data_IF_542528729672
#
_entry.id   IF_542528729672
#
_cell.length_a   1.000
_cell.length_b   1.000
_cell.length_c   1.000
_cell.angle_alpha   90.00
_cell.angle_beta   90.00
_cell.angle_gamma   90.00
#
_symmetry.space_group_name_H-M   'P 1'
#
loop_
_entity.id
_entity.type
_entity.pdbx_description
1 polymer ?
#
# COMPACT_ATOMS: atom_id res chain seq x y z
N UNK A 1 -10.90 17.36 0.66
CA UNK A 1 -9.90 16.76 1.26
C UNK A 1 -8.51 16.76 0.82
N UNK A 2 -7.88 16.76 1.50
CA UNK A 2 -6.02 16.78 0.41
C UNK A 2 -6.43 15.41 -0.51
N UNK A 3 -6.00 15.08 -1.81
CA UNK A 3 -5.82 13.69 -2.49
C UNK A 3 -4.65 13.10 -1.48
N UNK A 4 -4.05 13.48 -1.34
CA UNK A 4 -2.91 12.78 -0.23
C UNK A 4 -3.45 12.06 1.15
N UNK A 5 -4.37 12.60 1.96
CA UNK A 5 -5.29 12.49 2.41
C UNK A 5 -6.20 11.41 2.61
N UNK A 6 -7.01 11.57 1.30
CA UNK A 6 -7.75 10.42 0.64
C UNK A 6 -6.68 8.94 0.22
N UNK A 7 -5.80 9.52 -0.24
CA UNK A 7 -5.09 8.31 -0.47
C UNK A 7 -4.66 7.20 0.71
N UNK A 8 -3.85 8.01 1.42
CA UNK A 8 -3.87 7.53 3.10
C UNK A 8 -5.02 6.95 3.88
N UNK A 9 -5.84 7.42 3.65
CA UNK A 9 -7.23 6.55 4.27
C UNK A 9 -7.44 5.41 3.39
N UNK A 10 -7.35 5.36 1.74
CA UNK A 10 -7.43 3.81 1.42
C UNK A 10 -6.84 3.32 1.36
N UNK A 11 -5.24 3.30 1.81
CA UNK A 11 -4.58 2.80 2.17
C UNK A 11 -4.62 1.68 3.49
N UNK A 12 -4.63 2.80 4.34
CA UNK A 12 -5.57 2.17 6.12
C UNK A 12 -6.99 1.02 6.30
N UNK A 13 -7.64 1.45 5.13
CA UNK A 13 -8.72 0.77 4.69
C UNK A 13 -7.83 -1.01 4.03
N UNK A 14 -7.34 -1.06 3.37
CA UNK A 14 -6.79 -1.71 2.45
C UNK A 14 -6.06 -2.58 3.35
N UNK A 15 -5.29 -2.03 3.89
CA UNK A 15 -4.24 -2.80 5.42
C UNK A 15 -5.15 -3.45 6.20
N UNK A 16 -6.27 -2.80 6.24
CA UNK A 16 -7.20 -3.69 7.26
C UNK A 16 -7.82 -4.69 7.27
N UNK A 17 -8.12 -4.22 5.35
CA UNK A 17 -9.26 -5.51 4.91
C UNK A 17 -7.55 -6.84 4.35
N UNK A 18 -6.73 -6.54 4.45
CA UNK A 18 -5.51 -7.27 3.62
C UNK A 18 -5.64 -8.24 5.51
N UNK A 19 -5.53 -7.26 6.39
CA UNK A 19 -5.31 -7.96 7.86
C UNK A 19 -6.87 -9.13 8.04
N UNK A 20 -7.60 -8.88 7.57
CA UNK A 20 -8.76 -9.49 7.31
C UNK A 20 -9.27 -10.85 6.76
N UNK A 21 -9.42 -10.36 5.45
CA UNK A 21 -9.84 -11.22 4.17
C UNK A 21 -8.81 -11.92 3.43
N UNK A 22 -7.41 -11.06 3.70
CA UNK A 22 -6.29 -11.48 2.93
C UNK A 22 -6.17 -12.78 4.16
N UNK A 23 -6.43 -13.04 5.13
CA UNK A 23 -6.16 -13.79 5.98
C UNK A 23 -7.15 -15.56 5.31
N UNK A 24 -7.68 -15.56 4.85
CA UNK A 24 -8.94 -16.24 4.32
C UNK A 24 -7.85 -17.30 3.44
N UNK A 25 -7.41 -18.64 4.21
CA UNK A 25 -6.85 -19.29 3.49
C UNK A 25 -7.00 -19.66 1.31
N UNK A 26 -6.21 -19.58 1.04
CA UNK A 26 -6.25 -19.47 -0.27
C UNK A 26 -6.08 -18.35 -1.35
N UNK A 27 -6.95 -17.51 -0.32
CA UNK A 27 -7.24 -15.99 -1.07
C UNK A 27 -6.01 -15.06 -1.02
N UNK A 28 -5.02 -14.73 0.06
CA UNK A 28 -3.74 -14.29 -0.07
C UNK A 28 -3.18 -13.64 -0.96
N UNK A 29 -2.50 -14.81 -1.65
CA UNK A 29 -1.86 -14.47 -3.00
C UNK A 29 -2.53 -13.63 -3.45
N UNK A 30 -4.12 -14.08 -4.12
CA UNK A 30 -4.89 -13.69 -4.91
C UNK A 30 -4.95 -11.89 -4.56
N UNK A 31 -5.63 -11.47 -3.37
CA UNK A 31 -5.74 -10.42 -2.54
C UNK A 31 -4.05 -9.22 -2.41
N UNK A 32 -3.02 -10.10 -2.40
CA UNK A 32 -1.54 -9.50 -2.30
C UNK A 32 -1.50 -8.97 -3.91
N UNK A 33 -1.84 -9.77 -5.16
CA UNK A 33 -1.61 -9.22 -6.31
C UNK A 33 -2.27 -7.92 -6.50
N UNK A 34 -3.94 -7.67 -6.02
CA UNK A 34 -4.80 -7.03 -6.24
C UNK A 34 -4.49 -5.25 -5.64
N UNK A 35 -3.88 -5.65 -4.52
CA UNK A 35 -3.32 -4.77 -3.63
C UNK A 35 -2.30 -4.12 -4.33
N UNK A 36 -1.36 -4.69 -5.05
CA UNK A 36 -0.29 -4.35 -5.54
C UNK A 36 -0.75 -3.69 -6.99
N UNK A 37 -1.31 -3.63 -7.48
CA UNK A 37 -1.88 -3.31 -8.87
C UNK A 37 -2.91 -1.98 -8.32
N UNK A 38 -3.48 -2.22 -7.21
CA UNK A 38 -4.18 -0.96 -6.63
C UNK A 38 -2.91 0.24 -6.24
N UNK A 39 -2.01 -0.32 -5.40
CA UNK A 39 -0.75 0.65 -4.92
C UNK A 39 -0.02 1.69 -6.01
N UNK A 40 0.37 0.38 -7.59
CA UNK A 40 0.63 0.96 -8.78
C UNK A 40 -0.40 2.13 -9.48
N UNK A 41 -1.80 1.52 -9.21
CA UNK A 41 -2.74 3.00 -9.54
C UNK A 41 -2.46 3.97 -9.07
N UNK A 42 -2.36 3.70 -7.53
CA UNK A 42 -2.40 5.06 -6.14
C UNK A 42 -0.76 5.74 -6.70
N UNK A 43 0.10 5.17 -6.66
CA UNK A 43 1.31 6.18 -6.23
C UNK A 43 2.57 5.75 -7.60
N UNK A 44 1.79 4.95 -8.83
CA UNK A 44 3.15 4.33 -10.00
C UNK A 44 4.13 4.10 -9.05
N UNK A 45 5.30 3.97 -9.75
CA UNK A 45 6.84 3.36 -9.31
C UNK A 45 7.04 2.66 -7.85
N UNK A 46 6.86 3.83 -6.73
CA UNK A 46 6.78 3.10 -5.62
C UNK A 46 5.42 2.39 -5.47
N UNK A 47 4.32 2.18 -6.01
CA UNK A 47 3.26 0.81 -5.66
C UNK A 47 3.89 -0.64 -6.18
N UNK A 48 4.84 -0.88 -6.70
CA UNK A 48 5.50 -2.06 -7.17
C UNK A 48 6.23 -2.45 -5.66
N UNK A 49 6.91 -1.80 -4.87
CA UNK A 49 6.93 -1.87 -3.70
C UNK A 49 5.82 -3.04 -2.72
N UNK A 50 4.46 -2.84 -3.37
CA UNK A 50 3.61 -3.88 -2.64
C UNK A 50 3.45 -5.16 -3.12
N UNK A 51 4.21 -5.15 -4.13
CA UNK A 51 4.39 -6.66 -4.64
C UNK A 51 5.35 -7.32 -4.02
N UNK A 52 6.02 -7.26 -3.30
CA UNK A 52 6.55 -7.71 -2.14
C UNK A 52 6.15 -8.39 -1.25
N UNK A 53 4.76 -8.41 -0.92
CA UNK A 53 4.29 -9.15 -0.34
C UNK A 53 3.72 -10.48 -1.18
N UNK A 54 3.47 -10.74 -2.42
CA UNK A 54 3.55 -12.38 -2.77
C UNK A 54 4.91 -12.80 -2.82
N UNK A 55 5.86 -12.88 -2.60
CA UNK A 55 7.17 -12.79 -2.15
C UNK A 55 7.03 -13.89 -0.47
N UNK A 56 6.01 -13.32 0.19
CA UNK A 56 5.79 -13.84 1.41
C UNK A 56 4.42 -14.53 1.40
N UNK A 57 4.19 -15.85 0.31
CA UNK A 57 3.01 -16.66 0.54
C UNK A 57 2.73 -17.32 1.40
N UNK A 58 3.28 -17.00 2.93
CA UNK A 58 3.41 -17.60 4.24
C UNK A 58 2.10 -16.77 4.84
N UNK A 59 1.87 -15.42 4.34
CA UNK A 59 1.65 -14.39 4.90
C UNK A 59 1.91 -14.10 6.26
N UNK A 60 3.29 -14.66 6.62
CA UNK A 60 3.70 -14.20 8.15
C UNK A 60 4.17 -12.78 8.40
N UNK A 61 4.91 -12.16 7.82
CA UNK A 61 5.74 -11.11 7.49
C UNK A 61 4.20 -9.72 6.97
N UNK A 62 3.36 -10.54 6.17
CA UNK A 62 2.26 -9.65 5.35
C UNK A 62 1.15 -9.40 6.76
N UNK A 63 1.29 -9.73 7.29
CA UNK A 63 0.08 -9.99 8.53
C UNK A 63 0.71 -9.17 9.94
N UNK A 64 1.75 -8.32 9.80
CA UNK A 64 2.41 -7.82 10.92
C UNK A 64 2.55 -5.97 9.98
N UNK A 65 2.74 -6.12 8.58
CA UNK A 65 3.29 -4.86 7.52
C UNK A 65 1.91 -4.05 7.24
N UNK A 66 1.78 -2.92 7.65
CA UNK A 66 0.88 -2.01 6.88
C UNK A 66 1.18 -1.83 5.44
N UNK A 67 1.69 -2.52 4.58
CA UNK A 67 2.54 -2.12 3.77
C UNK A 67 1.78 -0.71 2.77
N UNK A 68 0.48 -0.60 2.48
CA UNK A 68 -0.08 0.04 1.72
C UNK A 68 0.02 1.12 2.42
N UNK A 69 -0.25 1.57 3.55
CA UNK A 69 0.20 2.91 4.55
C UNK A 69 1.18 3.01 4.67
N UNK A 70 2.34 1.78 4.86
CA UNK A 70 3.88 3.05 4.50
C UNK A 70 4.34 3.40 3.38
N UNK A 71 3.77 2.87 2.17
CA UNK A 71 4.07 3.62 0.72
C UNK A 71 3.17 5.00 0.73
N UNK A 72 2.15 4.86 1.29
CA UNK A 72 1.31 6.33 1.24
C UNK A 72 1.68 6.89 1.98
N UNK A 73 2.64 7.22 3.23
CA UNK A 73 3.33 7.73 4.42
C UNK A 73 4.97 7.77 3.75
N UNK A 74 5.37 7.25 3.31
CA UNK A 74 6.45 7.54 2.16
C UNK A 74 6.21 8.85 0.95
N UNK A 75 5.09 8.47 0.32
CA UNK A 75 5.24 9.35 -0.70
C UNK A 75 4.59 11.00 0.02
N UNK A 76 3.50 10.91 1.10
CA UNK A 76 2.78 12.29 1.57
C UNK A 76 4.88 13.03 2.00
N UNK A 77 5.47 12.12 2.77
CA UNK A 77 6.81 12.76 2.78
C UNK A 77 8.08 13.51 1.84
N UNK A 78 7.43 12.75 0.23
CA UNK A 78 8.16 13.63 -0.57
C UNK A 78 7.18 14.73 -0.95
N UNK A 79 5.77 14.65 -1.28
CA UNK A 79 4.73 15.88 -1.48
C UNK A 79 5.64 17.53 -0.91
N UNK A 80 5.89 17.13 0.75
CA UNK A 80 5.89 18.14 1.79
C UNK A 80 7.38 18.54 1.43
N UNK A 81 8.07 17.64 0.66
CA UNK A 81 9.37 18.13 0.01
C UNK A 81 9.59 19.26 -0.78
N UNK A 82 8.00 19.03 -1.57
CA UNK A 82 8.24 19.56 -2.96
C UNK A 82 7.13 21.19 -3.09
N UNK A 83 7.76 22.33 -2.33
CA UNK A 83 6.81 23.30 -2.42
C UNK A 83 7.39 23.89 -2.86
N UNK A 84 8.81 24.13 -3.19
CA UNK A 84 9.45 25.07 -4.06
C UNK A 84 10.99 24.48 -4.25
N UNK A 85 11.16 23.97 -5.44
CA UNK A 85 12.21 23.70 -5.78
C UNK A 85 11.87 23.63 -7.61
N UNK A 86 11.39 24.91 -7.83
CA UNK A 86 11.19 25.23 -9.27
C UNK A 86 10.39 26.39 -9.39
N UNK A 87 10.30 27.57 -9.08
CA UNK A 87 10.00 28.76 -9.35
C UNK A 87 10.50 30.21 -8.78
#
# INVERSE_FOLDING_TARGET
MRPEVAKLLIAVVLDVLDFTVGRIPGFEVAFDILLGVAAVAMWGWPGFFAFLEVADPTGQIDGFAPTMTLIALSQMRRAKKSPDAAH
#
